data_IF_653852090654
#
_entry.id   IF_653852090654
#
_cell.length_a   1.000
_cell.length_b   1.000
_cell.length_c   1.000
_cell.angle_alpha   90.00
_cell.angle_beta   90.00
_cell.angle_gamma   90.00
#
_symmetry.space_group_name_H-M   'P 1'
#
loop_
_entity.id
_entity.type
_entity.pdbx_description
1 polymer ?
#
# COMPACT_ATOMS: atom_id res chain seq x y z
N UNK A 1 -32.46 -0.95 28.37
CA UNK A 1 -32.47 0.53 29.88
C UNK A 1 -33.91 0.04 30.31
N UNK A 2 -34.40 -0.52 31.36
CA UNK A 2 -35.65 0.15 31.61
C UNK A 2 -35.89 1.25 31.93
N UNK A 3 -37.24 1.61 31.84
CA UNK A 3 -37.93 2.50 31.38
C UNK A 3 -38.20 3.00 33.13
N UNK A 4 -38.95 2.12 33.97
CA UNK A 4 -38.90 2.46 35.13
C UNK A 4 -37.85 2.69 36.14
N UNK A 5 -36.98 2.10 35.92
CA UNK A 5 -35.53 1.78 36.98
C UNK A 5 -34.13 2.19 36.30
N UNK A 6 -34.26 2.82 34.92
CA UNK A 6 -33.06 2.78 34.68
C UNK A 6 -32.21 1.52 34.23
N UNK A 7 -32.35 0.68 35.18
CA UNK A 7 -31.38 -0.32 35.17
C UNK A 7 -30.92 -0.86 33.82
N UNK A 8 -29.71 -0.82 33.61
CA UNK A 8 -29.23 -1.19 32.39
C UNK A 8 -29.08 -2.41 32.17
N UNK A 9 -30.17 -3.68 32.05
CA UNK A 9 -29.76 -5.08 31.86
C UNK A 9 -28.57 -4.80 30.88
N UNK A 10 -27.23 -5.68 31.48
CA UNK A 10 -26.39 -5.86 30.84
C UNK A 10 -26.63 -6.95 29.30
N UNK A 11 -26.16 -6.31 28.34
CA UNK A 11 -26.71 -7.33 26.74
C UNK A 11 -26.00 -8.73 27.10
N UNK A 12 -26.34 -9.80 27.24
CA UNK A 12 -25.51 -11.00 27.13
C UNK A 12 -24.78 -10.92 26.18
N UNK A 13 -23.68 -11.77 26.22
CA UNK A 13 -22.92 -11.67 25.14
C UNK A 13 -23.08 -13.18 24.71
N UNK A 14 -23.74 -12.41 22.94
CA UNK A 14 -24.16 -13.24 22.36
C UNK A 14 -23.27 -13.57 21.12
N UNK A 15 -23.13 -14.84 20.32
CA UNK A 15 -22.80 -14.96 19.02
C UNK A 15 -22.95 -13.85 17.80
N UNK A 16 -21.94 -13.36 17.37
CA UNK A 16 -22.24 -11.99 16.27
C UNK A 16 -22.74 -13.45 15.30
N UNK A 17 -23.76 -12.80 14.70
CA UNK A 17 -23.86 -12.99 13.22
C UNK A 17 -23.74 -11.83 12.36
N UNK A 18 -22.44 -11.84 11.42
CA UNK A 18 -22.56 -10.19 10.95
C UNK A 18 -23.41 -10.84 9.10
N UNK A 19 -23.43 -9.69 8.57
CA UNK A 19 -24.38 -9.82 6.97
C UNK A 19 -24.46 -8.34 6.61
N UNK A 20 -24.20 -8.92 5.61
CA UNK A 20 -24.69 -6.79 4.70
C UNK A 20 -26.48 -6.59 4.92
N UNK A 21 -26.91 -7.58 4.79
CA UNK A 21 -28.20 -7.77 4.96
C UNK A 21 -28.80 -6.98 6.67
N UNK A 22 -28.11 -6.24 7.16
CA UNK A 22 -28.74 -6.11 8.45
C UNK A 22 -30.29 -5.18 8.13
N UNK A 23 -31.71 -5.04 9.10
CA UNK A 23 -32.72 -4.37 9.45
C UNK A 23 -32.05 -3.05 9.11
N UNK A 24 -32.46 -2.46 8.39
CA UNK A 24 -31.97 -0.92 7.99
C UNK A 24 -33.52 -0.39 7.70
N UNK A 25 -33.68 0.29 8.54
CA UNK A 25 -35.40 0.55 8.84
C UNK A 25 -35.43 2.24 8.75
N UNK A 26 -34.07 2.95 8.32
CA UNK A 26 -34.26 4.47 7.53
C UNK A 26 -34.42 4.54 6.51
N UNK A 27 -34.84 6.00 6.15
CA UNK A 27 -35.20 6.50 4.95
C UNK A 27 -33.88 6.99 3.88
N UNK A 28 -33.67 6.40 3.19
CA UNK A 28 -32.66 6.05 2.32
C UNK A 28 -31.46 5.53 1.74
N UNK A 29 -30.48 5.22 1.30
CA UNK A 29 -29.52 3.94 1.23
C UNK A 29 -28.94 3.49 2.04
N UNK A 30 -28.55 2.27 1.99
CA UNK A 30 -27.71 1.70 2.93
C UNK A 30 -26.43 2.00 3.00
N UNK A 31 -25.97 2.75 2.00
CA UNK A 31 -24.42 3.52 1.87
C UNK A 31 -24.53 4.48 2.59
N UNK A 32 -25.29 5.46 2.96
CA UNK A 32 -25.47 6.42 4.12
C UNK A 32 -25.94 6.38 5.50
N UNK A 33 -25.86 5.18 6.08
CA UNK A 33 -25.93 4.45 7.34
C UNK A 33 -24.54 4.73 7.84
N UNK A 34 -24.82 5.10 9.12
CA UNK A 34 -23.76 5.65 9.87
C UNK A 34 -22.92 4.78 10.99
N UNK A 35 -21.68 4.01 11.17
CA UNK A 35 -20.81 3.97 12.31
C UNK A 35 -20.21 4.82 12.76
N UNK A 36 -20.35 4.91 14.74
CA UNK A 36 -19.07 5.58 15.28
C UNK A 36 -18.18 4.79 15.56
N UNK A 37 -16.92 4.92 15.16
CA UNK A 37 -15.54 4.65 15.13
C UNK A 37 -14.58 5.39 15.94
N UNK A 38 -14.16 4.94 17.19
CA UNK A 38 -13.59 5.77 17.97
C UNK A 38 -13.67 7.00 18.27
N UNK A 39 -15.16 7.63 18.29
CA UNK A 39 -15.68 8.73 18.58
C UNK A 39 -15.31 9.72 16.52
N UNK A 40 -15.99 9.30 15.72
CA UNK A 40 -15.61 9.61 14.89
C UNK A 40 -17.17 8.97 13.98
N UNK A 41 -17.90 9.59 13.37
CA UNK A 41 -18.87 8.99 13.00
C UNK A 41 -18.59 8.94 10.92
N UNK A 42 -18.86 7.52 10.73
CA UNK A 42 -18.32 7.52 9.16
C UNK A 42 -19.78 6.37 8.48
N UNK A 43 -19.96 7.32 7.24
CA UNK A 43 -21.02 6.80 6.34
C UNK A 43 -20.68 4.98 6.20
N UNK A 44 -20.97 4.40 5.72
CA UNK A 44 -20.92 3.10 4.87
C UNK A 44 -19.91 3.11 3.62
N UNK A 45 -20.38 4.20 2.91
CA UNK A 45 -19.89 4.65 1.71
C UNK A 45 -18.03 5.00 1.83
N UNK A 46 -17.45 6.21 2.87
CA UNK A 46 -16.97 6.41 3.30
C UNK A 46 -16.15 5.45 3.81
N UNK A 47 -16.63 4.23 4.27
CA UNK A 47 -15.93 3.16 5.21
C UNK A 47 -15.49 1.77 3.78
N UNK A 48 -16.54 1.87 2.92
CA UNK A 48 -15.55 1.08 1.85
C UNK A 48 -14.79 1.64 0.98
N UNK A 49 -14.95 3.01 0.53
CA UNK A 49 -13.90 3.65 -0.25
C UNK A 49 -12.44 4.22 0.43
N UNK A 50 -12.46 4.20 2.03
CA UNK A 50 -11.38 4.15 2.99
C UNK A 50 -10.37 3.05 2.52
N UNK A 51 -11.19 1.80 2.54
CA UNK A 51 -10.93 0.23 2.75
C UNK A 51 -10.81 0.02 1.50
N UNK A 52 -11.48 0.62 -0.01
CA UNK A 52 -10.75 0.47 -1.06
C UNK A 52 -11.15 -1.48 -1.82
N UNK A 53 -11.17 -2.27 -0.94
CA UNK A 53 -11.46 -3.33 -0.72
C UNK A 53 -12.28 -4.51 -0.24
N UNK A 54 -12.75 -3.68 0.75
CA UNK A 54 -14.05 -4.21 1.78
C UNK A 54 -15.23 -3.57 2.13
N UNK A 55 -16.24 -4.09 2.10
CA UNK A 55 -17.60 -3.64 2.94
C UNK A 55 -17.65 -3.84 4.33
N UNK A 56 -18.66 -3.03 5.77
CA UNK A 56 -18.73 -2.86 6.37
C UNK A 56 -19.92 -4.67 6.34
N UNK A 57 -20.05 -5.06 7.26
CA UNK A 57 -21.55 -6.09 7.71
C UNK A 57 -21.38 -6.03 8.81
N UNK A 58 -22.83 -5.81 9.59
CA UNK A 58 -23.12 -5.38 10.79
C UNK A 58 -23.76 -6.77 11.52
N UNK A 59 -23.76 -6.98 12.91
CA UNK A 59 -24.04 -7.81 13.41
C UNK A 59 -25.90 -7.86 13.11
N UNK A 60 -26.54 -8.52 13.06
CA UNK A 60 -27.96 -8.69 12.91
C UNK A 60 -28.36 -8.74 14.13
N UNK A 61 -27.61 -8.82 15.54
CA UNK A 61 -28.93 -9.07 16.72
C UNK A 61 -29.21 -7.94 16.81
N UNK A 62 -30.54 -7.59 17.17
CA UNK A 62 -31.05 -6.13 17.44
C UNK A 62 -30.29 -5.44 18.34
N UNK A 63 -30.17 -4.47 18.29
CA UNK A 63 -29.52 -3.40 19.56
C UNK A 63 -28.02 -3.85 19.50
N UNK A 64 -27.24 -4.40 18.74
CA UNK A 64 -25.77 -4.53 18.41
C UNK A 64 -24.96 -3.35 17.50
N UNK A 65 -24.26 -2.94 17.50
CA UNK A 65 -23.59 -1.48 16.97
C UNK A 65 -22.61 -2.27 16.03
N UNK A 66 -22.09 -3.78 16.66
CA UNK A 66 -20.50 -4.14 15.97
C UNK A 66 -20.71 -4.90 14.51
N UNK A 67 -19.50 -4.21 13.98
CA UNK A 67 -19.38 -4.69 12.34
C UNK A 67 -17.88 -5.13 11.92
N UNK A 68 -17.85 -5.95 11.37
CA UNK A 68 -16.43 -6.17 10.56
C UNK A 68 -16.40 -5.62 9.14
N UNK A 69 -15.03 -5.87 8.32
CA UNK A 69 -14.90 -5.46 7.33
C UNK A 69 -14.92 -6.93 6.74
N UNK A 70 -15.55 -6.72 5.01
CA UNK A 70 -15.69 -7.87 4.42
C UNK A 70 -14.93 -7.87 3.33
N UNK A 71 -13.93 -8.36 2.50
CA UNK A 71 -13.45 -8.32 0.95
C UNK A 71 -14.92 -8.42 0.51
N UNK A 72 -14.70 -7.35 -0.91
CA UNK A 72 -15.93 -7.46 -1.96
C UNK A 72 -15.78 -8.83 -2.21
N UNK A 73 -17.01 -9.21 -2.87
CA UNK A 73 -16.78 -10.66 -3.77
C UNK A 73 -17.40 -10.16 -4.86
N UNK A 74 -16.47 -9.81 -5.98
CA UNK A 74 -16.40 -9.15 -7.31
C UNK A 74 -17.24 -10.24 -8.29
N UNK A 75 -18.28 -9.34 -8.61
CA UNK A 75 -18.75 -10.11 -9.85
C UNK A 75 -17.90 -10.32 -11.39
N UNK A 76 -18.12 -10.37 -12.29
CA UNK A 76 -17.35 -10.49 -13.56
C UNK A 76 -17.37 -9.10 -13.71
N UNK A 77 -16.10 -9.10 -14.85
CA UNK A 77 -15.58 -7.46 -15.48
C UNK A 77 -16.49 -7.35 -16.57
N UNK A 78 -17.29 -6.36 -16.50
CA UNK A 78 -18.22 -6.44 -17.47
C UNK A 78 -17.53 -4.59 -18.79
N UNK A 79 -17.41 -4.70 -19.99
CA UNK A 79 -17.22 -3.63 -20.69
C UNK A 79 -18.63 -2.99 -20.68
N UNK A 80 -18.33 -1.65 -20.39
CA UNK A 80 -19.66 -0.42 -20.04
C UNK A 80 -18.74 1.01 -21.18
N UNK A 81 -17.45 0.69 -22.02
CA UNK A 81 -17.12 1.78 -22.82
C UNK A 81 -15.93 0.90 -23.75
N UNK A 82 -15.91 0.49 -25.01
CA UNK A 82 -15.02 0.40 -26.00
C UNK A 82 -14.21 1.36 -26.05
N UNK A 83 -13.32 0.61 -25.90
CA UNK A 83 -11.79 1.69 -26.95
C UNK A 83 -12.50 1.87 -28.37
N UNK A 84 -12.04 3.16 -28.60
CA UNK A 84 -12.68 3.55 -29.99
C UNK A 84 -10.99 3.91 -30.46
N UNK A 85 -11.44 4.37 -31.96
CA UNK A 85 -10.31 4.29 -33.18
C UNK A 85 -9.27 5.41 -33.16
N UNK A 86 -10.33 6.58 -31.94
CA UNK A 86 -9.62 7.89 -31.95
C UNK A 86 -8.61 8.29 -30.77
N UNK A 87 -8.14 7.10 -29.96
CA UNK A 87 -7.14 7.19 -29.06
C UNK A 87 -7.91 7.00 -27.26
N UNK A 88 -9.57 7.15 -27.62
CA UNK A 88 -10.13 7.08 -26.03
C UNK A 88 -9.58 5.86 -25.76
N UNK A 89 -9.47 5.26 -24.36
CA UNK A 89 -9.98 4.25 -23.77
C UNK A 89 -10.69 4.04 -23.44
N UNK A 90 -10.93 2.41 -23.57
CA UNK A 90 -12.09 1.34 -22.71
C UNK A 90 -12.27 1.83 -21.76
N UNK A 91 -13.98 1.64 -21.21
CA UNK A 91 -14.00 1.12 -19.58
C UNK A 91 -14.62 -0.23 -19.60
N UNK A 92 -14.63 -0.67 -18.51
CA UNK A 92 -15.12 -2.13 -17.82
C UNK A 92 -15.36 -1.56 -16.29
N UNK A 93 -16.09 -2.51 -15.40
CA UNK A 93 -17.12 -2.36 -14.46
C UNK A 93 -17.21 -3.25 -13.63
N UNK A 94 -16.80 -3.66 -12.79
CA UNK A 94 -17.06 -4.74 -11.88
C UNK A 94 -18.10 -4.68 -10.53
N UNK A 95 -19.16 -5.00 -10.50
CA UNK A 95 -19.98 -5.59 -9.27
C UNK A 95 -20.02 -6.04 -7.99
N UNK A 96 -19.81 -5.70 -6.46
CA UNK A 96 -19.94 -6.45 -5.60
C UNK A 96 -21.22 -7.44 -5.34
N UNK A 97 -21.00 -8.49 -5.44
CA UNK A 97 -22.15 -9.12 -5.38
C UNK A 97 -22.93 -9.69 -4.21
N UNK A 98 -22.32 -8.72 -3.73
CA UNK A 98 -23.41 -8.36 -2.25
C UNK A 98 -23.60 -6.88 -1.31
N UNK A 99 -22.85 -5.74 -1.95
CA UNK A 99 -23.09 -4.66 -1.44
C UNK A 99 -23.41 -3.95 -2.96
N UNK A 100 -23.38 -3.96 -4.02
CA UNK A 100 -23.55 -3.71 -5.35
C UNK A 100 -23.02 -2.62 -5.64
N UNK A 101 -21.43 -2.52 -4.36
CA UNK A 101 -20.48 -1.34 -4.80
C UNK A 101 -19.36 -1.65 -6.59
N UNK A 102 -19.02 -0.64 -6.85
CA UNK A 102 -18.81 -0.62 -8.40
C UNK A 102 -17.48 -0.21 -8.50
N UNK A 103 -16.54 -1.35 -9.24
CA UNK A 103 -15.32 -0.51 -9.23
C UNK A 103 -15.06 -0.78 -10.83
N UNK A 104 -14.24 0.67 -11.18
CA UNK A 104 -14.09 0.78 -12.68
C UNK A 104 -12.32 0.46 -13.02
N UNK A 105 -12.39 0.08 -14.74
CA UNK A 105 -11.12 0.22 -14.71
C UNK A 105 -10.87 0.53 -15.97
N UNK A 106 -9.63 1.61 -16.62
CA UNK A 106 -9.40 1.72 -18.29
C UNK A 106 -8.48 0.06 -18.60
N UNK A 107 -9.12 -0.17 -19.83
CA UNK A 107 -8.91 -0.60 -21.11
C UNK A 107 -7.80 -0.31 -21.59
N UNK A 108 -6.51 -0.93 -21.41
CA UNK A 108 -5.74 0.04 -21.76
C UNK A 108 -4.79 -1.54 -22.83
N UNK A 109 -4.60 -1.18 -24.07
CA UNK A 109 -4.21 -1.70 -25.63
C UNK A 109 -5.08 -1.37 -26.44
N UNK A 110 -5.05 -2.25 -27.84
CA UNK A 110 -5.62 -2.04 -28.94
C UNK A 110 -6.29 -3.07 -29.11
N UNK A 111 -7.92 -3.01 -28.50
CA UNK A 111 -8.34 -4.35 -28.50
C UNK A 111 -9.05 -4.53 -29.90
N UNK A 112 -9.10 -5.26 -30.74
CA UNK A 112 -9.12 -5.87 -31.95
C UNK A 112 -10.07 -7.19 -32.69
N UNK A 113 -10.24 -7.12 -33.96
CA UNK A 113 -10.48 -8.82 -34.03
C UNK A 113 -9.32 -9.72 -34.47
N UNK A 114 -8.15 -8.67 -34.00
CA UNK A 114 -6.93 -10.16 -34.10
C UNK A 114 -6.46 -10.27 -32.47
N UNK A 115 -7.39 -9.39 -31.54
CA UNK A 115 -6.57 -9.35 -30.29
C UNK A 115 -7.86 -10.18 -29.13
N UNK A 116 -7.54 -10.23 -27.91
CA UNK A 116 -8.68 -10.69 -27.17
C UNK A 116 -8.54 -9.87 -25.85
N UNK A 117 -9.75 -9.30 -25.00
CA UNK A 117 -8.89 -8.87 -23.82
C UNK A 117 -9.72 -9.74 -22.98
N UNK A 118 -8.78 -9.98 -21.87
CA UNK A 118 -8.41 -10.80 -20.12
C UNK A 118 -8.47 -9.93 -19.32
N UNK A 119 -9.68 -10.75 -18.87
CA UNK A 119 -10.05 -10.36 -17.10
C UNK A 119 -10.14 -11.05 -16.44
N UNK A 120 -9.81 -11.09 -15.31
CA UNK A 120 -9.86 -12.27 -13.88
C UNK A 120 -10.46 -11.97 -12.70
N UNK A 121 -11.59 -12.76 -12.30
CA UNK A 121 -11.99 -12.59 -11.24
C UNK A 121 -11.51 -13.58 -10.34
N UNK A 122 -11.73 -12.51 -9.25
CA UNK A 122 -10.68 -12.88 -7.47
C UNK A 122 -9.03 -13.25 -8.02
N UNK A 123 -8.94 -12.10 -8.56
CA UNK A 123 -7.13 -12.02 -9.22
C UNK A 123 -6.48 -11.18 -9.76
N UNK A 124 -5.73 -11.29 -10.78
CA UNK A 124 -5.05 -9.83 -12.06
C UNK A 124 -4.49 -11.00 -12.41
N UNK A 125 -4.61 -10.24 -13.95
CA UNK A 125 -3.18 -10.75 -14.74
C UNK A 125 -2.08 -9.78 -15.51
N UNK A 126 -1.08 -10.16 -15.88
CA UNK A 126 0.29 -9.10 -16.50
C UNK A 126 -0.29 -8.24 -17.89
N UNK A 127 -1.36 -8.97 -18.51
CA UNK A 127 -1.85 -8.04 -19.92
C UNK A 127 -3.01 -8.22 -19.59
N UNK A 128 -3.62 -7.34 -20.23
CA UNK A 128 -5.50 -7.02 -20.83
C UNK A 128 -5.83 -7.54 -21.60
N UNK A 129 -5.06 -7.17 -22.95
CA UNK A 129 -5.00 -7.20 -23.96
C UNK A 129 -4.12 -8.23 -24.23
N UNK A 130 -4.18 -9.32 -25.13
CA UNK A 130 -3.41 -10.23 -25.94
C UNK A 130 -3.52 -10.93 -27.19
N UNK A 131 -3.01 -11.49 -27.75
CA UNK A 131 -2.97 -11.96 -29.24
C UNK A 131 -2.61 -13.71 -29.13
N UNK A 132 -2.42 -14.59 -29.86
CA UNK A 132 -2.50 -15.82 -30.03
C UNK A 132 -0.85 -15.37 -29.80
N UNK A 133 -0.78 -16.91 -28.93
CA UNK A 133 1.02 -16.71 -28.63
C UNK A 133 1.47 -15.77 -27.78
N UNK A 134 1.20 -15.28 -26.88
CA UNK A 134 1.25 -14.14 -26.11
C UNK A 134 1.59 -15.26 -24.69
N UNK A 135 2.08 -15.11 -23.96
CA UNK A 135 2.90 -15.38 -22.64
C UNK A 135 2.75 -14.48 -21.61
N UNK A 136 1.43 -14.72 -20.77
CA UNK A 136 0.74 -13.88 -19.56
C UNK A 136 1.20 -14.84 -18.43
N UNK A 137 1.17 -13.91 -17.59
CA UNK A 137 1.02 -14.23 -16.10
C UNK A 137 -0.30 -14.29 -15.28
N UNK A 138 -0.87 -15.10 -14.49
CA UNK A 138 -2.01 -14.97 -13.90
C UNK A 138 -1.55 -15.04 -12.26
N UNK A 139 -2.39 -14.41 -11.40
CA UNK A 139 -1.91 -14.18 -10.26
C UNK A 139 -3.40 -14.64 -9.43
N UNK A 140 -4.42 -15.90 -8.59
CA UNK A 140 -5.32 -15.99 -8.37
C UNK A 140 -5.14 -14.70 -6.60
N UNK A 141 -6.12 -14.52 -6.09
CA UNK A 141 -6.75 -13.77 -5.02
C UNK A 141 -6.20 -14.89 -3.84
N UNK A 142 -5.45 -14.05 -2.89
CA UNK A 142 -4.74 -15.29 -1.47
C UNK A 142 -5.72 -15.60 -0.67
N UNK A 143 -6.20 -16.61 -0.31
CA UNK A 143 -7.30 -17.12 0.35
C UNK A 143 -6.73 -18.16 1.44
N UNK A 144 -6.72 -17.46 3.03
CA UNK A 144 -6.70 -18.11 3.99
C UNK A 144 -6.84 -19.94 3.60
N UNK A 145 -5.65 -20.55 3.96
CA UNK A 145 -6.79 -21.69 4.09
C UNK A 145 -7.13 -22.95 2.72
N UNK A 146 -6.80 -21.77 1.89
CA UNK A 146 -7.25 -22.78 -0.11
C UNK A 146 -6.16 -22.21 -0.74
N UNK A 147 -6.09 -23.28 -1.98
CA UNK A 147 -4.70 -22.80 -3.08
C UNK A 147 -5.58 -22.82 -4.03
N UNK A 148 -5.05 -21.96 -4.72
CA UNK A 148 -5.29 -22.13 -6.56
C UNK A 148 -4.65 -23.71 -6.93
N UNK A 149 -5.44 -24.60 -7.25
CA UNK A 149 -5.61 -25.85 -7.85
C UNK A 149 -5.49 -25.90 -9.73
N UNK A 150 -6.20 -24.22 -10.12
CA UNK A 150 -6.30 -24.41 -11.56
C UNK A 150 -7.40 -23.34 -11.88
N UNK A 151 -7.57 -22.98 -13.32
CA UNK A 151 -8.59 -21.99 -13.86
C UNK A 151 -9.35 -22.06 -14.56
N UNK A 152 -10.29 -21.94 -14.40
CA UNK A 152 -11.81 -21.92 -15.61
C UNK A 152 -11.77 -21.00 -16.19
N UNK A 153 -12.01 -21.37 -17.37
CA UNK A 153 -12.10 -19.69 -18.72
C UNK A 153 -13.26 -19.68 -19.54
N UNK A 154 -13.51 -19.10 -19.44
CA UNK A 154 -14.93 -18.37 -20.39
C UNK A 154 -14.44 -17.40 -21.66
N UNK A 155 -14.92 -17.74 -22.81
CA UNK A 155 -14.60 -17.13 -23.46
C UNK A 155 -16.34 -16.47 -24.17
N UNK A 156 -16.18 -15.32 -24.02
CA UNK A 156 -17.29 -14.28 -24.59
C UNK A 156 -17.34 -13.27 -25.94
N UNK A 157 -17.84 -13.23 -26.90
CA UNK A 157 -17.80 -12.09 -27.72
C UNK A 157 -19.70 -12.12 -27.97
N UNK A 158 -19.83 -11.09 -27.40
CA UNK A 158 -21.11 -10.30 -27.74
C UNK A 158 -20.87 -9.54 -29.08
N UNK A 159 -22.20 -9.55 -29.52
CA UNK A 159 -22.44 -9.03 -30.77
C UNK A 159 -22.80 -7.45 -30.48
N UNK A 160 -21.45 -6.76 -30.45
CA UNK A 160 -21.99 -4.76 -29.89
C UNK A 160 -22.18 -4.17 -31.10
N UNK A 161 -22.89 -3.71 -31.17
CA UNK A 161 -23.25 -2.34 -32.08
C UNK A 161 -22.31 -1.23 -32.56
N UNK A 162 -21.43 -1.25 -31.78
CA UNK A 162 -20.03 -0.67 -32.07
C UNK A 162 -19.05 -1.41 -33.02
N UNK A 163 -19.21 -0.80 -33.97
CA UNK A 163 -18.45 -0.85 -35.18
C UNK A 163 -16.97 -1.30 -35.38
N UNK A 164 -16.27 -1.31 -33.77
CA UNK A 164 -15.16 -1.57 -33.91
C UNK A 164 -14.39 -2.80 -34.20
N UNK A 165 -15.43 -3.68 -33.80
CA UNK A 165 -15.69 -5.03 -33.56
C UNK A 165 -16.17 -5.29 -35.10
N UNK A 166 -15.73 -4.99 -36.29
CA UNK A 166 -16.64 -5.57 -37.64
C UNK A 166 -16.60 -6.67 -38.32
N UNK A 167 -17.55 -7.50 -37.64
CA UNK A 167 -17.49 -8.79 -37.84
C UNK A 167 -18.81 -9.20 -38.14
N UNK A 168 -19.07 -9.76 -39.31
CA UNK A 168 -20.20 -10.73 -39.47
C UNK A 168 -20.79 -11.52 -38.50
N UNK A 169 -19.67 -12.03 -37.47
CA UNK A 169 -19.76 -13.01 -36.54
C UNK A 169 -21.00 -12.85 -35.65
N UNK A 170 -21.82 -14.21 -35.65
CA UNK A 170 -22.89 -14.40 -34.60
C UNK A 170 -21.88 -14.18 -32.94
N UNK A 171 -22.63 -14.02 -31.65
CA UNK A 171 -22.18 -14.06 -30.59
C UNK A 171 -21.93 -15.51 -30.33
N UNK A 172 -20.44 -15.71 -29.66
CA UNK A 172 -19.75 -16.68 -29.19
C UNK A 172 -19.73 -16.85 -28.24
N UNK A 173 -19.85 -17.65 -27.33
CA UNK A 173 -19.65 -18.22 -25.89
C UNK A 173 -19.01 -19.82 -26.23
N UNK A 174 -17.69 -19.76 -25.13
CA UNK A 174 -17.04 -21.03 -24.78
C UNK A 174 -16.46 -21.02 -23.59
N UNK A 175 -16.75 -22.35 -22.91
CA UNK A 175 -16.44 -22.66 -21.73
C UNK A 175 -15.49 -23.72 -21.65
N UNK A 176 -13.98 -24.15 -20.56
CA UNK A 176 -13.41 -24.43 -20.46
C UNK A 176 -13.60 -24.75 -18.74
N UNK A 177 -13.35 -26.38 -18.32
CA UNK A 177 -13.20 -26.52 -17.17
C UNK A 177 -11.67 -26.48 -17.19
N UNK A 178 -11.34 -26.36 -15.55
CA UNK A 178 -9.90 -26.26 -15.13
C UNK A 178 -8.75 -27.47 -15.88
N UNK A 179 -9.27 -28.60 -16.24
CA UNK A 179 -8.32 -29.73 -16.80
C UNK A 179 -8.19 -29.04 -18.51
N UNK A 180 -9.23 -28.49 -19.25
CA UNK A 180 -9.52 -28.28 -20.21
C UNK A 180 -8.68 -27.11 -20.72
N UNK A 181 -8.82 -26.01 -19.98
CA UNK A 181 -8.19 -24.95 -19.90
C UNK A 181 -6.53 -25.13 -19.37
N UNK A 182 -5.97 -26.17 -18.49
CA UNK A 182 -4.93 -26.33 -18.01
C UNK A 182 -4.29 -27.03 -19.29
N UNK A 183 -4.65 -27.34 -20.36
CA UNK A 183 -4.21 -28.13 -21.11
C UNK A 183 -3.73 -27.29 -22.45
N UNK A 184 -5.07 -26.08 -22.91
CA UNK A 184 -5.68 -25.59 -23.71
C UNK A 184 -4.80 -24.25 -23.95
N UNK A 185 -4.18 -23.81 -22.59
CA UNK A 185 -3.61 -22.64 -22.29
C UNK A 185 -2.24 -23.14 -21.67
N UNK A 186 -2.18 -24.11 -21.42
CA UNK A 186 -0.77 -24.28 -21.05
C UNK A 186 -0.13 -23.88 -19.45
N UNK A 187 -1.64 -24.13 -19.01
CA UNK A 187 -1.09 -23.46 -16.99
C UNK A 187 -0.77 -24.16 -16.46
N UNK A 188 0.83 -23.62 -15.92
CA UNK A 188 1.64 -23.83 -15.16
C UNK A 188 2.30 -23.12 -13.98
N UNK A 189 2.19 -23.88 -12.74
CA UNK A 189 2.92 -23.15 -11.15
C UNK A 189 4.08 -22.48 -11.86
N UNK A 190 4.33 -21.41 -10.97
CA UNK A 190 5.83 -20.75 -11.44
C UNK A 190 6.39 -21.25 -9.81
N UNK A 191 6.23 -22.45 -9.15
CA UNK A 191 6.92 -22.48 -8.12
C UNK A 191 5.69 -22.33 -6.76
N UNK A 192 4.48 -21.22 -7.22
CA UNK A 192 3.45 -21.58 -6.37
C UNK A 192 2.06 -21.57 -6.70
N UNK A 193 1.49 -21.66 -5.99
CA UNK A 193 -0.01 -21.44 -6.42
C UNK A 193 -0.82 -20.08 -5.93
N UNK A 194 0.08 -18.92 -6.09
CA UNK A 194 -0.27 -17.63 -6.32
C UNK A 194 0.71 -17.12 -7.62
N UNK A 195 1.23 -17.95 -8.30
CA UNK A 195 1.66 -17.33 -9.72
C UNK A 195 1.67 -19.02 -10.94
N UNK A 196 0.97 -18.09 -11.74
CA UNK A 196 0.80 -19.55 -13.21
C UNK A 196 1.01 -18.62 -14.51
N UNK A 197 2.02 -19.33 -15.23
CA UNK A 197 1.89 -19.32 -16.38
C UNK A 197 0.75 -19.31 -17.25
N UNK A 198 0.62 -18.72 -17.83
CA UNK A 198 -0.63 -18.69 -19.16
C UNK A 198 -0.11 -18.29 -20.61
N UNK A 199 0.18 -19.52 -21.71
CA UNK A 199 0.22 -19.20 -22.93
C UNK A 199 -1.45 -19.00 -23.57
N UNK A 200 -1.52 -17.64 -24.26
CA UNK A 200 -2.61 -17.70 -25.23
C UNK A 200 -3.15 -18.60 -26.42
N UNK A 201 -3.83 -19.74 -26.65
CA UNK A 201 -3.58 -20.62 -27.71
C UNK A 201 -4.14 -19.99 -29.01
N UNK A 202 -4.23 -20.34 -30.23
CA UNK A 202 -4.55 -20.10 -31.70
C UNK A 202 -6.23 -19.83 -30.86
N UNK A 203 -6.98 -18.33 -31.68
CA UNK A 203 -8.12 -18.19 -31.77
C UNK A 203 -8.69 -19.69 -33.21
N UNK A 204 -8.38 -19.68 -33.68
CA UNK A 204 -8.84 -21.00 -34.87
C UNK A 204 -8.48 -22.29 -33.85
N UNK A 205 -7.65 -22.67 -32.54
CA UNK A 205 -7.63 -24.07 -32.04
C UNK A 205 -8.91 -23.85 -31.07
N UNK A 206 -9.35 -22.68 -30.62
CA UNK A 206 -10.47 -22.54 -29.66
C UNK A 206 -11.82 -22.56 -29.84
N UNK A 207 -12.08 -22.01 -31.74
CA UNK A 207 -13.05 -22.36 -32.24
C UNK A 207 -13.57 -21.04 -31.80
N UNK A 208 -12.49 -20.17 -31.37
CA UNK A 208 -13.51 -18.85 -30.28
C UNK A 208 -12.62 -17.71 -31.74
N UNK A 209 -13.47 -16.89 -32.15
CA UNK A 209 -12.63 -15.59 -33.08
C UNK A 209 -12.03 -14.60 -32.16
N UNK A 210 -11.15 -13.85 -32.71
CA UNK A 210 -10.56 -12.52 -31.98
C UNK A 210 -11.80 -11.30 -31.75
N UNK A 211 -11.55 -10.14 -30.95
CA UNK A 211 -12.07 -9.30 -30.52
C UNK A 211 -13.36 -9.87 -29.37
N UNK A 212 -13.00 -10.71 -28.48
CA UNK A 212 -13.58 -11.47 -27.49
C UNK A 212 -12.95 -11.16 -26.21
N UNK A 213 -13.18 -11.70 -25.36
CA UNK A 213 -13.22 -11.60 -23.52
C UNK A 213 -12.81 -12.78 -22.73
N UNK A 214 -11.84 -12.58 -22.53
CA UNK A 214 -11.52 -14.25 -21.56
C UNK A 214 -11.69 -13.71 -20.12
N UNK A 215 -12.14 -14.51 -19.52
CA UNK A 215 -12.93 -14.19 -17.85
C UNK A 215 -12.16 -15.41 -17.39
N UNK A 216 -10.97 -15.50 -17.02
CA UNK A 216 -10.29 -16.20 -16.06
C UNK A 216 -10.89 -16.31 -14.74
N UNK A 217 -11.51 -17.47 -14.03
CA UNK A 217 -11.54 -17.87 -12.75
C UNK A 217 -10.74 -18.48 -11.65
N UNK A 218 -10.05 -18.56 -10.89
CA UNK A 218 -9.39 -19.28 -10.45
C UNK A 218 -10.05 -20.49 -9.72
N UNK A 219 -9.93 -21.36 -9.15
CA UNK A 219 -10.48 -23.27 -8.63
C UNK A 219 -9.72 -22.81 -7.44
N UNK A 220 -10.20 -23.32 -6.11
CA UNK A 220 -9.68 -23.64 -5.40
C UNK A 220 -10.22 -24.63 -4.49
N UNK A 221 -8.89 -25.26 -3.63
CA UNK A 221 -9.02 -26.13 -2.68
C UNK A 221 -8.73 -26.05 -1.36
N UNK A 222 -8.82 -27.06 -0.57
CA UNK A 222 -8.06 -26.66 0.96
C UNK A 222 -6.86 -27.13 0.94
N UNK A 223 -5.85 -26.11 1.69
CA UNK A 223 -4.61 -26.10 1.31
C UNK A 223 -4.05 -26.73 2.47
N UNK A 224 -2.85 -27.88 2.10
CA UNK A 224 -2.37 -28.89 2.71
C UNK A 224 -1.23 -28.67 3.26
N UNK A 225 -0.67 -27.28 2.75
CA UNK A 225 0.45 -26.14 3.20
C UNK A 225 1.62 -27.27 2.95
N UNK A 226 1.62 -28.07 2.32
CA UNK A 226 2.90 -29.11 1.76
C UNK A 226 3.99 -28.14 0.83
N UNK A 227 3.53 -26.84 0.24
CA UNK A 227 3.87 -26.28 -0.86
C UNK A 227 5.36 -25.74 -0.35
N UNK A 228 5.68 -25.91 1.10
CA UNK A 228 6.55 -25.04 1.55
C UNK A 228 6.22 -23.77 1.94
N UNK A 229 6.99 -22.69 2.76
CA UNK A 229 7.00 -21.60 3.34
C UNK A 229 7.54 -20.36 3.24
N UNK A 230 7.68 -19.17 2.87
CA UNK A 230 7.63 -17.73 2.59
C UNK A 230 7.68 -17.41 4.01
N UNK A 231 8.82 -16.34 3.48
CA UNK A 231 8.70 -15.06 5.00
C UNK A 231 7.87 -13.45 4.17
N UNK A 232 7.38 -13.50 5.07
CA UNK A 232 6.33 -12.21 4.56
C UNK A 232 6.64 -10.99 5.57
N UNK A 233 6.73 -10.21 5.94
CA UNK A 233 6.57 -8.50 6.58
C UNK A 233 7.91 -8.21 7.22
N UNK A 234 9.14 -9.21 6.60
CA UNK A 234 10.18 -8.71 7.20
C UNK A 234 10.89 -7.39 7.42
N UNK A 235 11.25 -7.14 7.92
CA UNK A 235 11.84 -5.59 7.94
C UNK A 235 13.11 -6.03 8.65
N UNK A 236 14.30 -5.06 7.75
CA UNK A 236 15.33 -5.43 8.87
C UNK A 236 15.80 -4.35 10.11
N UNK A 237 16.30 -4.72 10.97
CA UNK A 237 16.56 -3.75 12.02
C UNK A 237 17.53 -2.31 11.40
N UNK A 238 17.14 -1.06 11.74
CA UNK A 238 17.84 -0.21 11.46
C UNK A 238 18.46 1.01 11.98
N UNK A 239 19.65 1.21 12.53
CA UNK A 239 19.79 2.25 13.47
C UNK A 239 19.07 1.76 15.17
N UNK A 240 18.22 3.09 15.27
CA UNK A 240 17.38 2.55 16.62
C UNK A 240 16.41 2.02 16.56
N UNK A 241 15.66 1.43 15.12
CA UNK A 241 14.45 1.18 14.69
C UNK A 241 14.68 -0.27 14.95
N UNK A 242 13.44 -0.81 15.67
CA UNK A 242 13.06 -2.11 15.49
C UNK A 242 13.14 -3.11 13.93
N UNK A 243 13.54 -4.18 14.30
CA UNK A 243 13.39 -5.05 12.44
C UNK A 243 11.78 -5.33 13.05
N UNK A 244 11.96 -6.80 12.04
CA UNK A 244 10.97 -7.68 12.34
C UNK A 244 11.54 -9.24 11.55
N UNK A 245 11.53 -10.05 12.53
CA UNK A 245 12.21 -11.40 11.21
C UNK A 245 10.56 -12.08 10.04
N UNK A 246 9.51 -11.31 10.48
CA UNK A 246 8.36 -11.77 9.68
C UNK A 246 8.28 -12.80 9.71
N UNK A 247 6.42 -12.93 9.47
CA UNK A 247 6.02 -14.09 9.53
C UNK A 247 6.33 -15.74 8.24
N UNK A 248 5.99 -16.36 9.73
CA UNK A 248 6.49 -17.72 8.14
C UNK A 248 4.52 -17.91 7.79
N UNK A 249 4.86 -18.03 6.16
CA UNK A 249 3.50 -18.35 5.69
C UNK A 249 3.61 -19.18 4.47
N UNK A 250 2.74 -20.16 4.54
CA UNK A 250 2.77 -20.70 3.52
C UNK A 250 2.63 -20.48 2.14
N UNK A 251 3.38 -21.12 0.86
CA UNK A 251 3.57 -20.56 0.01
C UNK A 251 2.83 -20.42 -1.15
N UNK A 252 1.79 -21.84 -0.63
CA UNK A 252 1.11 -22.48 -1.15
C UNK A 252 -0.44 -21.04 -1.82
N UNK A 253 -0.87 -20.95 -0.20
CA UNK A 253 -1.91 -19.89 0.38
C UNK A 253 -1.82 -19.13 0.88
N UNK A 254 -0.49 -18.64 1.19
CA UNK A 254 -0.54 -16.94 2.40
C UNK A 254 -0.42 -17.09 3.45
N UNK A 255 -1.22 -18.48 4.23
CA UNK A 255 -1.57 -18.53 5.28
C UNK A 255 -0.15 -18.19 6.60
N UNK A 256 -0.76 -17.26 6.98
CA UNK A 256 0.60 -17.56 8.24
C UNK A 256 0.88 -18.60 9.38
N UNK A 257 1.71 -19.34 9.37
CA UNK A 257 1.61 -20.62 10.12
C UNK A 257 2.53 -20.22 11.01
N UNK A 258 3.24 -19.19 11.24
CA UNK A 258 3.87 -18.78 12.52
C UNK A 258 4.38 -17.02 12.38
N UNK A 259 3.93 -16.57 13.32
CA UNK A 259 4.16 -14.75 13.32
C UNK A 259 5.89 -14.88 14.12
N UNK A 260 5.99 -13.83 13.27
CA UNK A 260 7.71 -13.60 13.11
C UNK A 260 8.60 -13.00 14.84
N UNK A 261 9.36 -12.40 15.21
CA UNK A 261 9.55 -11.91 16.28
C UNK A 261 10.26 -10.67 15.99
N UNK A 262 9.71 -9.36 16.81
CA UNK A 262 11.09 -7.98 16.58
C UNK A 262 12.35 -8.47 17.05
N UNK A 263 13.06 -8.02 16.04
CA UNK A 263 14.59 -7.70 16.36
C UNK A 263 14.98 -6.21 16.93
N UNK A 264 14.91 -6.54 18.40
CA UNK A 264 15.40 -5.13 18.96
C UNK A 264 17.04 -4.51 18.62
N UNK A 265 16.85 -3.07 18.42
CA UNK A 265 18.33 -2.71 18.65
C UNK A 265 19.10 -3.32 19.59
N UNK A 266 20.91 -3.12 19.63
CA UNK A 266 21.32 -3.09 20.68
C UNK A 266 21.01 -2.01 21.58
N UNK A 267 21.27 -1.68 22.85
CA UNK A 267 20.83 -0.68 23.87
C UNK A 267 21.62 1.02 23.78
N UNK A 268 22.61 0.77 23.00
CA UNK A 268 23.24 2.06 22.32
C UNK A 268 23.19 1.76 21.29
N UNK A 269 22.37 1.80 20.19
CA UNK A 269 22.43 1.77 18.49
C UNK A 269 21.98 2.88 18.18
N UNK A 270 23.33 3.58 17.75
CA UNK A 270 23.70 4.96 17.51
C UNK A 270 22.88 4.94 15.59
N UNK A 271 23.14 5.89 14.98
CA UNK A 271 22.74 5.59 13.61
C UNK A 271 23.65 5.26 12.72
N UNK A 272 23.70 4.41 12.38
CA UNK A 272 24.45 3.77 11.07
C UNK A 272 24.81 3.59 9.82
N UNK A 273 24.02 4.78 9.46
CA UNK A 273 23.82 4.75 7.82
C UNK A 273 25.02 6.02 7.76
N UNK A 274 25.19 7.02 7.05
CA UNK A 274 25.98 7.59 6.10
C UNK A 274 24.83 8.95 6.59
N UNK A 275 25.72 9.79 7.46
CA UNK A 275 25.28 11.44 7.61
C UNK A 275 24.94 12.39 6.51
N UNK A 276 23.96 12.85 5.96
CA UNK A 276 23.69 14.11 4.95
C UNK A 276 23.41 14.77 5.58
N UNK A 277 23.82 16.49 5.83
CA UNK A 277 24.05 17.68 6.32
C UNK A 277 22.46 18.34 5.72
N UNK A 278 21.93 18.69 6.86
CA UNK A 278 20.44 19.01 6.63
C UNK A 278 20.47 20.71 6.49
N UNK A 279 19.71 21.22 5.76
CA UNK A 279 19.99 22.53 5.39
C UNK A 279 17.76 23.40 5.28
N UNK A 280 18.20 24.12 4.97
CA UNK A 280 16.89 25.15 4.87
C UNK A 280 16.65 26.18 4.18
N UNK A 281 15.64 26.93 3.73
CA UNK A 281 15.67 27.56 2.43
C UNK A 281 14.61 28.93 2.74
N UNK A 282 14.96 29.97 2.84
CA UNK A 282 14.52 31.16 3.24
C UNK A 282 13.65 31.16 4.28
N UNK A 283 12.58 31.35 4.46
CA UNK A 283 11.58 31.51 5.67
C UNK A 283 10.96 29.92 5.82
N UNK A 284 11.45 29.18 4.48
CA UNK A 284 10.69 27.19 5.37
C UNK A 284 11.38 27.09 5.97
N UNK A 285 11.10 26.62 7.20
CA UNK A 285 11.82 25.61 8.32
C UNK A 285 11.71 24.17 7.84
N UNK A 286 11.34 23.75 7.16
CA UNK A 286 11.10 22.44 6.60
C UNK A 286 12.64 21.96 6.54
N UNK A 287 13.61 20.74 7.03
CA UNK A 287 14.77 20.89 6.37
C UNK A 287 14.94 19.49 5.32
N UNK A 288 15.42 19.79 4.69
CA UNK A 288 15.70 19.09 4.08
C UNK A 288 17.85 18.66 3.43
N UNK A 289 18.10 17.56 2.93
CA UNK A 289 18.98 17.18 2.73
C UNK A 289 19.51 17.68 1.03
N UNK A 290 18.59 18.78 0.25
CA UNK A 290 19.30 18.96 -0.84
C UNK A 290 19.92 20.54 -0.70
N UNK A 291 21.20 20.72 -1.05
CA UNK A 291 22.34 21.33 -0.90
C UNK A 291 22.03 22.58 -2.42
N UNK A 292 21.28 22.59 -3.31
CA UNK A 292 21.44 22.70 -4.45
C UNK A 292 21.20 24.40 -4.97
N UNK A 293 20.58 24.82 -3.74
CA UNK A 293 19.94 25.99 -3.76
C UNK A 293 20.79 27.04 -2.83
N UNK A 294 21.81 26.42 -2.45
CA UNK A 294 22.58 27.11 -1.72
C UNK A 294 21.94 27.84 -0.35
N UNK A 295 21.06 26.70 0.51
CA UNK A 295 20.39 26.40 1.69
C UNK A 295 21.34 26.94 2.99
N UNK A 296 20.73 27.39 4.08
CA UNK A 296 21.73 27.35 5.17
C UNK A 296 21.24 26.28 5.90
N UNK A 297 22.65 25.49 6.49
CA UNK A 297 22.99 24.52 7.57
C UNK A 297 21.95 24.61 8.36
N UNK A 298 20.86 23.42 8.81
CA UNK A 298 19.74 23.26 9.78
C UNK A 298 20.27 23.36 10.83
N UNK A 299 19.94 24.30 12.44
CA UNK A 299 20.06 24.72 13.16
C UNK A 299 21.24 25.17 13.41
N UNK A 300 22.48 25.13 12.49
CA UNK A 300 23.63 25.67 12.63
C UNK A 300 23.79 27.26 13.08
N UNK A 301 25.27 27.58 13.96
CA UNK A 301 25.29 28.52 14.35
C UNK A 301 27.10 28.96 14.81
N UNK A 302 26.98 30.11 14.30
CA UNK A 302 28.28 30.50 14.45
C UNK A 302 29.02 30.83 15.94
N UNK A 303 29.62 30.08 16.55
CA UNK A 303 30.23 30.47 18.03
C UNK A 303 30.11 32.14 18.32
N UNK A 304 29.69 32.58 19.37
CA UNK A 304 29.86 33.79 19.94
C UNK A 304 30.44 33.72 21.44
N UNK A 305 30.77 34.97 22.29
CA UNK A 305 31.03 35.25 23.63
C UNK A 305 30.21 34.37 24.62
N UNK A 306 28.91 34.17 24.30
CA UNK A 306 28.19 33.60 24.99
C UNK A 306 27.23 32.02 24.25
N UNK A 307 27.62 31.74 23.40
CA UNK A 307 27.07 30.62 22.76
C UNK A 307 28.20 29.86 22.13
N UNK A 308 28.48 28.65 22.03
CA UNK A 308 29.33 27.84 21.38
C UNK A 308 28.50 27.20 20.07
N UNK A 309 29.43 27.52 19.21
CA UNK A 309 29.22 27.18 17.58
C UNK A 309 28.86 25.76 17.05
N UNK A 310 27.98 25.62 16.86
CA UNK A 310 27.05 24.46 16.41
C UNK A 310 27.17 24.14 14.84
N UNK A 311 27.88 22.87 14.48
CA UNK A 311 27.68 22.55 12.72
C UNK A 311 26.36 22.48 12.26
N UNK A 312 25.21 22.14 13.18
CA UNK A 312 24.33 21.81 12.10
C UNK A 312 23.89 20.38 11.76
N UNK A 313 22.68 20.33 12.41
CA UNK A 313 21.89 18.64 12.11
C UNK A 313 22.42 18.01 10.61
N UNK A 314 22.12 16.96 10.86
CA UNK A 314 22.00 15.79 9.87
C UNK A 314 21.18 14.62 9.83
N UNK A 315 20.58 14.31 8.85
CA UNK A 315 19.80 13.15 8.65
C UNK A 315 20.40 11.76 8.38
N UNK A 316 20.45 11.04 8.90
CA UNK A 316 21.08 9.20 8.58
C UNK A 316 20.03 8.76 7.47
N UNK A 317 20.75 8.56 6.01
CA UNK A 317 20.35 8.29 5.08
C UNK A 317 19.62 7.01 5.39
N UNK A 318 20.21 5.78 6.24
CA UNK A 318 19.39 4.30 6.51
C UNK A 318 18.05 4.49 7.33
N UNK A 319 18.05 5.47 8.11
CA UNK A 319 16.77 5.51 8.80
C UNK A 319 16.14 6.82 8.67
N UNK A 320 16.30 7.62 7.83
CA UNK A 320 15.71 9.00 7.76
C UNK A 320 15.78 9.83 9.08
N UNK A 321 16.41 9.35 10.35
CA UNK A 321 16.41 9.80 11.50
C UNK A 321 17.78 11.61 12.18
N UNK A 322 16.85 12.20 12.32
CA UNK A 322 18.15 13.24 12.32
C UNK A 322 19.26 12.83 13.93
N UNK A 323 20.09 13.64 13.47
CA UNK A 323 21.37 13.29 14.15
C UNK A 323 21.99 14.95 14.98
N UNK A 324 22.64 14.96 15.57
CA UNK A 324 23.20 16.17 15.80
C UNK A 324 24.38 15.76 15.48
N UNK A 325 24.83 17.81 15.37
CA UNK A 325 25.96 17.58 15.07
C UNK A 325 27.08 17.96 16.22
N UNK A 326 28.12 18.24 16.11
CA UNK A 326 28.92 18.66 16.88
C UNK A 326 29.20 20.05 17.69
N UNK A 327 29.29 20.58 18.56
CA UNK A 327 29.35 21.29 19.16
C UNK A 327 30.94 21.69 19.15
N UNK A 328 31.09 23.09 18.51
CA UNK A 328 32.42 24.05 18.53
C UNK A 328 32.71 24.37 19.58
N UNK A 329 33.80 25.58 19.69
CA UNK A 329 34.02 26.15 20.77
C UNK A 329 33.61 27.80 20.47
N UNK A 330 33.63 28.29 22.02
CA UNK A 330 33.44 29.88 22.25
C UNK A 330 34.32 30.61 21.10
N UNK A 331 33.10 32.10 20.18
CA UNK A 331 34.49 32.37 19.79
C UNK A 331 34.12 33.95 20.47
N UNK A 332 35.18 34.50 20.49
CA UNK A 332 34.92 35.98 21.10
C UNK A 332 34.36 36.90 19.99
N UNK A 333 33.50 37.88 20.08
CA UNK A 333 33.24 38.19 18.74
C UNK A 333 33.63 39.98 18.99
N UNK A 334 33.94 40.27 19.90
CA UNK A 334 34.20 41.75 20.31
C UNK A 334 35.79 42.35 20.15
N UNK A 335 35.88 43.43 20.14
CA UNK A 335 37.42 43.52 20.13
C UNK A 335 38.20 43.27 21.40
N UNK A 336 39.43 43.39 21.33
CA UNK A 336 39.89 42.73 22.42
C UNK A 336 40.75 44.32 22.81
N UNK A 337 40.42 44.21 24.24
CA UNK A 337 40.90 45.54 25.12
C UNK A 337 42.15 44.77 25.98
N UNK A 338 43.49 45.22 26.31
CA UNK A 338 44.73 45.54 26.99
C UNK A 338 43.89 45.87 28.64
N UNK A 339 44.00 45.16 29.44
CA UNK A 339 44.05 45.60 30.63
C UNK A 339 44.58 45.28 31.70
N UNK A 340 44.73 45.70 32.98
CA UNK A 340 45.99 45.48 34.26
C UNK A 340 47.58 45.93 33.48
N UNK A 341 47.53 46.29 32.58
CA UNK A 341 49.04 46.48 32.20
C UNK A 341 49.94 47.64 33.11
N UNK A 342 50.95 47.13 33.63
CA UNK A 342 51.91 47.98 34.50
C UNK A 342 53.14 47.80 33.79
N UNK A 343 53.51 48.87 33.83
CA UNK A 343 55.34 49.24 33.41
C UNK A 343 56.18 48.98 34.52
N UNK A 344 57.55 48.13 33.64
CA UNK A 344 58.33 47.35 34.85
C UNK A 344 58.98 48.92 35.47
N UNK A 345 59.67 48.33 36.60
CA UNK A 345 60.01 49.48 37.64
C UNK A 345 62.11 49.25 37.36
N UNK A 346 62.59 49.10 38.21
CA UNK A 346 63.49 49.08 38.32
C UNK A 346 63.92 48.01 39.40
N UNK A 347 63.03 47.91 40.23
CA UNK A 347 62.97 46.42 40.93
C UNK A 347 61.87 45.62 41.03
N UNK A 348 60.91 45.95 39.86
CA UNK A 348 59.46 45.02 39.70
C UNK A 348 59.68 45.31 37.94
N UNK A 349 59.17 43.90 38.06
CA UNK A 349 59.10 43.60 36.44
C UNK A 349 57.79 44.01 36.07
N UNK A 350 57.47 44.50 34.93
CA UNK A 350 56.25 45.15 33.95
C UNK A 350 55.89 44.10 33.93
N UNK A 351 54.30 43.69 33.48
CA UNK A 351 53.04 43.13 32.81
C UNK A 351 52.49 44.10 31.73
N UNK A 352 52.53 43.33 30.72
CA UNK A 352 51.73 43.49 29.63
C UNK A 352 50.20 43.55 28.91
N UNK A 353 49.70 43.34 30.63
CA UNK A 353 48.69 43.34 30.66
C UNK A 353 47.46 42.05 30.00
N UNK A 354 46.28 41.95 30.10
CA UNK A 354 45.26 40.58 30.03
C UNK A 354 44.39 41.19 29.00
N UNK A 355 44.43 40.61 27.67
CA UNK A 355 43.35 40.91 26.57
C UNK A 355 42.15 40.26 26.86
N UNK A 356 41.09 41.44 27.25
CA UNK A 356 39.85 40.99 27.29
C UNK A 356 38.75 41.40 26.01
N UNK A 357 38.00 40.36 25.98
CA UNK A 357 36.74 40.53 24.70
C UNK A 357 35.97 41.72 25.81
N UNK A 358 35.62 43.05 24.77
CA UNK A 358 34.60 43.75 25.01
C UNK A 358 33.57 43.16 24.56
N UNK A 359 33.02 42.63 24.46
CA UNK A 359 31.48 41.66 24.17
C UNK A 359 31.15 41.15 25.16
N UNK A 360 31.85 40.51 26.14
CA UNK A 360 31.82 38.98 27.54
C UNK A 360 32.49 39.54 28.45
N UNK A 361 33.57 40.94 27.93
CA UNK A 361 34.34 41.02 29.59
C UNK A 361 34.85 39.88 30.33
#
# INVERSE_FOLDING_TARGET
RCSVCDYIVPVKSHVHDYGWNWDYTGFGSIYEYTFNIGGSTKTVEQLILESGYAHPEKCKVPGCEEFIMVPHSWGRWNVVKNPDTEGDKGGMEAECSVCEYKKTKEIDGDWTKDTALVTVKNGRATRMIVKPGDKIRLYPEERNGQKAIGWKVEYLREYNECDFISGTGLPVSKNWSANEAKTLFKLVTNGSALEWGCTIPAFSAMDAPGGGQFFFEPVYAACDHSGGTTVLNAKAQVCDRKGYTGDTACADCGQVISAGSDIYPPANAGHTGPLQPLYYYGTNLSATTDASHGGKRYNARSGDCRHRAYEGDYRCTACGGTVKGETGDFKHSGPFELRDVRAATCTEKGYSGNQYCTACD
#
